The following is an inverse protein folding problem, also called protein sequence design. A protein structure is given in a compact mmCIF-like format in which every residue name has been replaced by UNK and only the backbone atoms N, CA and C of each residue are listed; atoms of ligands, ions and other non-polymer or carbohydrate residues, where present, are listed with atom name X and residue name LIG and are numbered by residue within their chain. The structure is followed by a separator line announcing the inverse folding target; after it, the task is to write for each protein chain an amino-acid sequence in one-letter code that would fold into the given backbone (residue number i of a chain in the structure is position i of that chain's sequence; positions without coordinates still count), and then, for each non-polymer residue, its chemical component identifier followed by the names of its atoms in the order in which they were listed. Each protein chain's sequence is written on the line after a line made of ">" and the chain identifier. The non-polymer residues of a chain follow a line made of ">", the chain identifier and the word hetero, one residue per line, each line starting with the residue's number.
data_IF_448020780384
#
_entry.id   IF_448020780384
#
_cell.length_a   1.000
_cell.length_b   1.000
_cell.length_c   1.000
_cell.angle_alpha   90.00
_cell.angle_beta   90.00
_cell.angle_gamma   90.00
#
_symmetry.space_group_name_H-M   'P 1'
#
loop_
_entity.id
_entity.type
_entity.pdbx_description
1 polymer ?
#
# COMPACT_ATOMS: atom_id res chain seq x y z
N UNK A 1 0.07 12.89 26.42
CA UNK A 1 -0.65 14.33 25.09
C UNK A 1 -1.26 14.11 24.14
N UNK A 2 -2.77 14.19 23.80
CA UNK A 2 -3.90 14.15 22.89
C UNK A 2 -2.88 15.69 21.94
N UNK A 3 -2.70 15.40 21.16
CA UNK A 3 -1.68 16.29 20.13
C UNK A 3 -2.96 16.13 19.60
N UNK A 4 -3.84 17.69 19.31
CA UNK A 4 -4.82 18.20 18.26
C UNK A 4 -4.25 18.15 16.99
N UNK A 5 -4.96 17.33 16.13
CA UNK A 5 -4.57 17.15 14.59
C UNK A 5 -5.22 18.71 13.88
N UNK A 6 -4.32 19.28 13.33
CA UNK A 6 -4.63 20.43 12.52
C UNK A 6 -6.15 20.45 11.16
N UNK A 7 -6.76 20.85 11.27
CA UNK A 7 -7.84 20.47 10.18
C UNK A 7 -7.68 20.56 8.86
N UNK A 8 -6.79 21.55 8.61
CA UNK A 8 -5.33 21.58 7.39
C UNK A 8 -5.34 20.02 7.13
N UNK A 9 -4.81 18.95 8.28
CA UNK A 9 -3.87 18.10 7.84
C UNK A 9 -5.66 17.07 7.50
N UNK A 10 -6.17 17.23 8.27
CA UNK A 10 -7.56 16.12 8.30
C UNK A 10 -8.37 16.37 6.69
N UNK A 11 -8.39 17.36 6.66
CA UNK A 11 -8.69 17.97 5.12
C UNK A 11 -8.17 17.10 3.99
N UNK A 12 -6.72 17.59 3.62
CA UNK A 12 -5.94 16.84 3.03
C UNK A 12 -6.13 15.59 2.89
N UNK A 13 -6.42 14.15 4.28
CA UNK A 13 -6.61 13.38 3.65
C UNK A 13 -7.95 12.86 3.55
N UNK A 14 -9.25 13.88 3.81
CA UNK A 14 -10.61 13.54 3.34
C UNK A 14 -11.14 14.40 2.47
N UNK A 15 -10.61 14.63 0.91
CA UNK A 15 -11.17 15.81 -0.08
C UNK A 15 -12.63 15.50 -0.10
N UNK A 16 -13.05 14.13 -0.41
CA UNK A 16 -14.34 13.94 -0.35
C UNK A 16 -15.28 13.57 0.86
N UNK A 17 -14.61 14.16 1.95
CA UNK A 17 -15.39 13.86 3.33
C UNK A 17 -15.20 13.01 4.08
N UNK A 18 -14.27 11.88 3.44
CA UNK A 18 -13.91 10.50 3.86
C UNK A 18 -12.29 10.19 3.47
N UNK A 19 -11.88 9.12 4.66
CA UNK A 19 -10.75 8.82 4.09
C UNK A 19 -11.11 7.06 3.23
N UNK A 20 -10.16 7.09 2.17
CA UNK A 20 -10.56 6.28 0.78
C UNK A 20 -9.35 5.56 1.04
N UNK A 21 -8.96 4.47 1.28
CA UNK A 21 -7.77 3.23 1.59
C UNK A 21 -7.41 2.33 0.69
N UNK A 22 -6.89 2.68 -0.35
CA UNK A 22 -6.58 1.32 -1.37
C UNK A 22 -6.15 0.45 -1.38
N UNK A 23 -7.21 -1.19 -1.17
CA UNK A 23 -6.67 -2.09 -0.49
C UNK A 23 -6.16 -3.16 -1.57
N UNK A 24 -4.95 -3.52 -1.69
CA UNK A 24 -4.97 -4.76 -3.13
C UNK A 24 -4.64 -6.39 -2.37
N UNK A 25 -6.05 -7.05 -2.60
CA UNK A 25 -5.93 -8.56 -2.36
C UNK A 25 -5.25 -8.91 -2.95
N UNK A 26 -4.53 -8.89 -4.11
CA UNK A 26 -3.46 -9.47 -4.37
C UNK A 26 -1.98 -10.02 -4.02
N UNK A 27 -2.05 -8.87 -2.88
CA UNK A 27 -1.08 -9.67 -1.70
C UNK A 27 -1.54 -9.89 -0.40
N UNK A 28 -1.93 -11.17 -0.29
CA UNK A 28 -2.08 -12.38 0.57
C UNK A 28 -1.37 -11.95 1.99
N UNK A 29 -0.22 -11.19 2.27
CA UNK A 29 0.97 -11.09 3.21
C UNK A 29 0.14 -9.87 3.93
N UNK A 30 -0.55 -9.08 3.15
CA UNK A 30 -1.02 -8.00 3.98
C UNK A 30 -2.56 -7.67 3.87
N UNK A 31 -3.31 -8.43 2.76
CA UNK A 31 -4.59 -8.43 2.80
C UNK A 31 -5.54 -9.69 2.36
N UNK A 32 -6.53 -9.76 3.00
CA UNK A 32 -7.12 -11.30 2.92
C UNK A 32 -8.59 -10.65 2.85
N UNK A 33 -9.80 -12.10 2.56
CA UNK A 33 -11.13 -11.79 2.72
C UNK A 33 -11.24 -12.92 3.80
N UNK A 34 -11.64 -12.18 4.99
CA UNK A 34 -12.29 -12.93 5.77
C UNK A 34 -13.85 -13.69 5.59
N UNK A 35 -13.90 -14.79 6.49
CA UNK A 35 -15.17 -15.90 6.35
C UNK A 35 -16.32 -15.47 6.28
N UNK A 36 -16.18 -13.98 6.49
CA UNK A 36 -18.06 -13.02 5.85
C UNK A 36 -17.65 -12.49 4.53
N UNK A 37 -16.45 -12.71 3.96
CA UNK A 37 -15.91 -12.05 2.64
C UNK A 37 -15.34 -10.51 2.80
N UNK A 38 -15.77 -10.01 3.86
CA UNK A 38 -15.14 -8.49 4.09
C UNK A 38 -13.34 -8.75 4.30
N UNK A 39 -12.72 -7.05 3.73
CA UNK A 39 -11.78 -6.92 3.84
C UNK A 39 -10.68 -7.48 5.20
N UNK A 40 -9.76 -8.21 5.68
CA UNK A 40 -8.93 -8.24 6.63
C UNK A 40 -7.69 -8.19 6.46
N UNK A 41 -6.77 -8.10 7.43
CA UNK A 41 -5.41 -7.96 7.71
C UNK A 41 -4.77 -6.85 7.67
N UNK A 42 -3.43 -6.91 7.82
CA UNK A 42 -2.36 -5.35 8.34
C UNK A 42 -2.90 -4.23 7.67
N UNK A 43 -2.86 -4.16 5.90
CA UNK A 43 -3.54 -2.92 5.25
C UNK A 43 -4.66 -2.10 5.90
N UNK A 44 -5.66 -3.19 5.81
CA UNK A 44 -7.09 -3.30 6.59
C UNK A 44 -7.06 -2.16 8.22
N UNK A 45 -6.46 -2.93 9.21
CA UNK A 45 -5.78 -2.62 10.21
C UNK A 45 -5.44 -1.18 10.52
N UNK A 46 -3.93 -1.16 9.74
CA UNK A 46 -3.84 0.20 9.55
C UNK A 46 -4.32 1.32 8.94
N UNK A 47 -5.43 0.88 7.96
CA UNK A 47 -6.20 1.84 7.33
C UNK A 47 -7.17 2.44 8.44
N UNK A 48 -7.64 1.58 9.35
CA UNK A 48 -8.47 2.11 10.46
C UNK A 48 -7.85 2.56 11.64
N UNK A 49 -6.69 2.23 12.15
CA UNK A 49 -6.05 3.00 13.25
C UNK A 49 -5.51 4.78 12.81
N UNK A 50 -5.23 4.30 11.26
CA UNK A 50 -5.59 5.99 10.54
C UNK A 50 -6.70 6.91 10.60
N UNK A 51 -7.55 6.00 10.18
CA UNK A 51 -8.82 7.03 10.27
C UNK A 51 -9.34 6.80 11.67
N UNK A 52 -9.08 6.66 12.39
CA UNK A 52 -9.49 7.05 13.91
C UNK A 52 -8.91 7.86 14.45
N UNK A 53 -7.05 8.07 14.28
CA UNK A 53 -6.55 8.82 14.71
C UNK A 53 -6.96 10.51 14.26
N UNK A 54 -7.36 10.28 12.59
CA UNK A 54 -8.08 11.42 11.98
C UNK A 54 -9.04 12.07 12.86
N UNK A 55 -9.80 10.90 13.27
CA UNK A 55 -11.49 10.92 13.60
C UNK A 55 -12.56 11.05 12.47
N UNK A 56 -12.15 10.68 11.26
CA UNK A 56 -12.78 10.60 9.97
C UNK A 56 -13.55 9.12 9.55
N UNK A 57 -14.40 8.85 9.23
CA UNK A 57 -14.96 7.80 8.33
C UNK A 57 -13.47 6.96 7.45
N UNK A 58 -14.02 5.94 7.30
CA UNK A 58 -12.85 4.87 6.55
C UNK A 58 -13.75 4.27 5.18
N UNK A 59 -13.30 4.19 4.27
CA UNK A 59 -13.96 3.95 2.75
C UNK A 59 -12.66 2.86 2.57
N UNK A 60 -12.75 1.33 1.82
CA UNK A 60 -12.21 0.69 2.13
C UNK A 60 -12.22 0.39 0.13
N UNK A 61 -11.27 0.60 -0.39
CA UNK A 61 -11.61 0.75 -2.28
C UNK A 61 -10.99 -0.67 -2.62
N UNK A 62 -11.08 -1.60 -2.91
CA UNK A 62 -10.88 -3.04 -2.54
C UNK A 62 -10.34 -3.74 -4.65
N UNK A 63 -9.22 -3.93 -4.44
CA UNK A 63 -8.85 -3.89 -5.42
C UNK A 63 -8.02 -5.77 -5.69
N UNK A 64 -8.55 -6.45 -6.48
CA UNK A 64 -7.32 -7.75 -7.01
C UNK A 64 -6.32 -7.88 -7.30
N UNK A 65 -5.29 -6.45 -7.52
CA UNK A 65 -4.09 -6.10 -8.23
C UNK A 65 -3.17 -5.11 -7.94
N UNK A 66 -2.12 -5.40 -7.88
CA UNK A 66 -0.98 -4.38 -7.55
C UNK A 66 -0.99 -3.08 -8.36
N UNK A 67 -1.40 -3.01 -9.58
CA UNK A 67 -1.42 -2.04 -10.33
C UNK A 67 -2.82 -1.22 -10.46
N UNK A 68 -3.19 -2.01 -9.93
CA UNK A 68 -5.06 -1.15 -10.13
C UNK A 68 -4.82 -0.31 -8.98
N UNK A 69 -4.63 -0.81 -7.67
CA UNK A 69 -4.58 -0.44 -6.21
C UNK A 69 -3.37 0.88 -6.58
N UNK A 70 -2.56 0.85 -6.88
CA UNK A 70 -1.97 2.23 -7.29
C UNK A 70 -2.32 3.16 -8.13
N UNK A 71 -2.64 2.83 -9.39
CA UNK A 71 -3.15 3.52 -9.84
C UNK A 71 -4.55 4.00 -9.42
N UNK A 72 -5.33 3.45 -8.69
CA UNK A 72 -6.57 4.31 -7.89
C UNK A 72 -5.94 6.02 -7.08
N UNK A 73 -4.86 5.31 -6.58
CA UNK A 73 -4.30 6.47 -5.74
C UNK A 73 -3.53 7.65 -6.48
N UNK A 74 -2.90 7.23 -7.65
CA UNK A 74 -2.51 8.11 -8.79
C UNK A 74 -3.62 8.69 -9.55
N UNK A 75 -4.41 8.38 -9.60
CA UNK A 75 -5.94 9.15 -10.18
C UNK A 75 -7.34 9.71 -8.98
N UNK A 76 -6.67 9.58 -7.84
CA UNK A 76 -7.36 9.98 -6.78
C UNK A 76 -8.46 9.80 -6.69
N UNK A 77 -9.11 8.11 -6.84
CA UNK A 77 -10.06 7.40 -6.68
C UNK A 77 -9.69 6.83 -4.92
N UNK A 78 -8.56 6.89 -4.70
CA UNK A 78 -8.30 6.64 -2.91
C UNK A 78 -7.19 8.01 -2.56
N UNK A 79 -7.51 8.03 -1.42
CA UNK A 79 -6.11 8.96 -1.02
C UNK A 79 -5.32 8.55 -0.16
N UNK A 80 -5.42 7.02 0.03
CA UNK A 80 -3.97 5.96 0.66
C UNK A 80 -3.80 5.37 0.06
N UNK A 81 -3.21 4.44 0.04
CA UNK A 81 -2.37 2.89 -0.58
C UNK A 81 -1.35 2.27 0.56
N UNK A 82 -1.20 0.65 0.47
CA UNK A 82 -0.49 0.20 0.93
C UNK A 82 0.67 -0.92 0.06
N UNK A 83 1.58 -0.20 -0.43
CA UNK A 83 2.21 -1.04 -1.41
C UNK A 83 3.73 -1.35 -1.41
N UNK A 84 4.51 -2.23 -2.15
CA UNK A 84 6.16 -2.17 -2.05
C UNK A 84 6.34 -1.28 -2.25
N UNK A 85 8.04 -1.03 -1.87
CA UNK A 85 8.52 0.07 -2.35
C UNK A 85 9.20 -0.06 -3.97
N UNK A 86 8.65 0.33 -4.61
CA UNK A 86 9.23 0.23 -6.04
C UNK A 86 9.28 1.80 -7.00
N UNK A 87 10.76 1.84 -6.85
CA UNK A 87 10.83 3.30 -7.47
C UNK A 87 10.22 3.24 -9.46
N UNK A 88 9.47 2.49 -9.66
CA UNK A 88 8.65 3.45 -11.00
C UNK A 88 7.93 3.35 -10.51
N UNK A 89 6.83 3.05 -9.41
CA UNK A 89 5.94 3.82 -8.94
C UNK A 89 6.19 5.06 -8.34
N UNK A 90 7.33 4.97 -7.66
CA UNK A 90 7.82 6.56 -7.04
C UNK A 90 7.30 7.86 -7.62
N UNK A 91 7.48 7.56 -8.98
CA UNK A 91 7.06 8.87 -9.64
C UNK A 91 5.92 9.28 -9.19
N UNK A 92 4.58 8.90 -9.07
CA UNK A 92 3.22 9.16 -8.88
C UNK A 92 2.61 9.52 -7.86
N UNK A 93 3.14 9.13 -6.75
CA UNK A 93 2.51 9.10 -5.92
C UNK A 93 3.91 9.27 -4.08
N UNK A 94 3.35 9.92 -3.38
CA UNK A 94 4.68 10.01 -1.90
C UNK A 94 4.63 8.75 -1.23
N UNK A 95 5.47 8.45 -0.81
CA UNK A 95 5.96 7.36 0.22
C UNK A 95 6.00 7.74 1.58
N UNK A 96 6.05 6.79 2.46
CA UNK A 96 6.18 7.21 4.05
C UNK A 96 7.49 6.46 4.39
N UNK A 97 8.06 6.39 5.27
CA UNK A 97 8.71 5.29 6.14
C UNK A 97 8.13 4.08 5.50
N UNK A 98 9.16 2.75 5.41
CA UNK A 98 8.42 1.93 5.70
C UNK A 98 7.80 0.82 6.75
N UNK A 99 6.52 0.66 6.70
CA UNK A 99 5.52 0.12 8.14
C UNK A 99 6.18 -1.58 8.29
N UNK A 100 6.79 -1.92 7.41
CA UNK A 100 7.00 -3.66 7.44
C UNK A 100 8.02 -4.13 6.53
N UNK A 101 9.13 -4.79 7.41
CA UNK A 101 9.85 -5.15 6.12
C UNK A 101 9.29 -6.69 5.79
N UNK A 102 9.41 -7.34 4.97
CA UNK A 102 8.77 -8.72 4.44
C UNK A 102 10.07 -9.07 3.89
N UNK A 103 10.44 -10.49 3.98
CA UNK A 103 12.05 -10.98 3.76
C UNK A 103 11.78 -12.07 2.70
N UNK A 104 11.99 -12.19 1.78
CA UNK A 104 12.04 -13.46 0.67
C UNK A 104 12.38 -14.63 0.92
N UNK A 105 11.51 -15.64 1.07
CA UNK A 105 12.30 -17.23 1.02
C UNK A 105 12.03 -18.01 0.42
N UNK A 106 13.32 -18.90 0.22
CA UNK A 106 12.51 -20.00 -0.66
C UNK A 106 12.50 -21.61 0.16
N UNK A 107 11.34 -21.75 -0.69
CA UNK A 107 10.79 -23.22 -0.23
C UNK A 107 11.48 -24.62 -1.01
N UNK A 108 11.74 -25.12 -0.37
CA UNK A 108 12.52 -26.47 -0.96
C UNK A 108 11.57 -28.00 -0.61
N UNK A 109 11.91 -29.00 -1.42
CA UNK A 109 11.59 -29.88 -0.69
C UNK A 109 12.28 -30.89 0.38
N UNK A 110 11.92 -31.30 1.21
CA UNK A 110 12.16 -31.47 2.37
C UNK A 110 14.01 -32.19 2.46
N UNK A 111 13.95 -33.07 1.40
CA UNK A 111 15.07 -33.95 1.07
C UNK A 111 16.15 -32.98 0.30
N UNK A 112 15.91 -31.38 0.54
CA UNK A 112 16.76 -30.35 -0.10
C UNK A 112 18.17 -30.63 0.41
N UNK A 113 18.98 -30.63 0.11
CA UNK A 113 20.34 -29.95 0.78
C UNK A 113 20.99 -28.22 0.78
N UNK A 114 19.74 -27.95 0.14
CA UNK A 114 19.63 -25.87 0.52
C UNK A 114 19.14 -25.66 1.93
N UNK A 115 19.58 -24.99 2.78
CA UNK A 115 19.28 -25.13 4.38
C UNK A 115 19.59 -23.76 4.77
N UNK A 116 20.00 -22.85 4.01
CA UNK A 116 19.73 -21.52 3.82
C UNK A 116 19.82 -20.82 2.35
N UNK A 117 18.88 -19.06 2.29
CA UNK A 117 18.67 -18.72 1.80
C UNK A 117 19.96 -17.88 0.58
N UNK A 118 21.13 -17.95 0.95
CA UNK A 118 22.84 -17.92 0.99
C UNK A 118 23.21 -18.79 -0.46
N UNK A 119 22.97 -20.28 0.00
CA UNK A 119 22.89 -21.35 -0.72
C UNK A 119 22.34 -21.44 -2.13
N UNK A 120 21.69 -21.11 -2.55
CA UNK A 120 20.29 -20.70 -3.52
C UNK A 120 20.89 -19.95 -4.77
N UNK A 121 21.97 -18.79 -4.52
CA UNK A 121 22.95 -18.00 -5.59
C UNK A 121 24.39 -19.36 -5.99
N UNK A 122 24.42 -19.63 -4.98
CA UNK A 122 25.18 -20.98 -6.05
C UNK A 122 25.09 -21.69 -6.40
N UNK A 123 23.80 -22.32 -6.36
CA UNK A 123 22.84 -23.51 -7.21
C UNK A 123 22.88 -23.19 -7.99
N UNK A 124 22.48 -23.98 -9.28
CA UNK A 124 22.62 -23.84 -10.93
C UNK A 124 20.94 -24.11 -11.42
N UNK A 125 20.11 -24.21 -9.93
CA UNK A 125 18.82 -24.15 -10.06
C UNK A 125 18.35 -23.34 -10.50
N UNK A 126 16.81 -23.10 -11.27
CA UNK A 126 16.16 -21.91 -11.19
C UNK A 126 15.28 -21.35 -9.78
N UNK A 127 15.56 -20.35 -9.18
CA UNK A 127 14.83 -19.93 -8.11
C UNK A 127 14.86 -18.68 -7.91
N UNK A 128 12.90 -18.23 -7.72
CA UNK A 128 12.50 -17.16 -7.93
C UNK A 128 12.67 -16.19 -6.62
N UNK A 129 13.36 -15.12 -6.29
CA UNK A 129 13.35 -14.35 -5.36
C UNK A 129 12.49 -13.00 -5.11
N UNK A 130 12.04 -13.05 -3.78
CA UNK A 130 11.34 -11.41 -3.87
C UNK A 130 11.36 -11.30 -2.47
N UNK A 131 12.19 -9.97 -1.57
CA UNK A 131 12.45 -9.05 -0.56
C UNK A 131 11.36 -8.11 -1.00
N UNK A 132 11.28 -7.60 -0.33
CA UNK A 132 10.40 -6.54 -0.57
C UNK A 132 9.74 -5.82 1.01
N UNK A 133 10.25 -3.96 1.13
CA UNK A 133 9.82 -3.58 2.30
C UNK A 133 8.54 -2.84 1.98
N UNK A 134 7.48 -2.83 2.53
CA UNK A 134 6.21 -2.34 2.43
C UNK A 134 5.81 -0.83 3.18
N UNK A 135 5.32 0.15 2.71
CA UNK A 135 5.20 1.60 2.75
C UNK A 135 3.66 1.85 2.70
N UNK A 136 3.52 3.00 3.30
CA UNK A 136 1.89 3.51 3.16
C UNK A 136 2.05 4.88 2.57
N UNK A 137 1.41 5.49 1.50
CA UNK A 137 1.32 5.85 0.64
C UNK A 137 0.46 7.43 0.45
N UNK A 138 0.58 8.33 0.17
CA UNK A 138 -0.61 9.53 0.07
C UNK A 138 -0.13 9.97 -1.14
N UNK A 139 -0.81 10.40 -1.92
CA UNK A 139 -1.24 11.76 -3.23
C UNK A 139 -0.09 12.78 -3.02
N UNK A 140 0.90 12.85 -3.95
CA UNK A 140 1.44 14.42 -4.20
C UNK A 140 0.82 15.47 -4.36
N UNK A 141 1.12 16.59 -3.33
CA UNK A 141 0.29 17.61 -3.15
C UNK A 141 0.41 18.90 -4.54
N UNK A 142 1.67 18.31 -5.64
CA UNK A 142 2.37 19.19 -6.68
C UNK A 142 0.99 19.29 -8.13
N UNK A 143 0.17 18.46 -7.76
CA UNK A 143 -0.82 18.75 -9.08
C UNK A 143 -2.10 19.46 -9.18
N UNK A 144 -2.01 20.01 -7.85
CA UNK A 144 -3.17 21.06 -7.81
C UNK A 144 -2.92 22.66 -8.63
N UNK A 145 -3.11 22.28 -9.87
CA UNK A 145 -2.22 23.87 -10.52
C UNK A 145 -2.13 23.59 -11.98
N UNK A 146 -2.87 22.60 -13.00
CA UNK A 146 -2.98 23.58 -14.44
C UNK A 146 -4.76 23.41 -14.77
N UNK A 147 -5.76 24.63 -14.34
CA UNK A 147 -6.81 24.65 -15.07
C UNK A 147 -6.09 25.33 -16.50
N UNK A 148 -6.55 24.48 -17.65
CA UNK A 148 -6.14 25.27 -18.85
C UNK A 148 -7.50 26.22 -19.38
N UNK A 149 -7.00 27.36 -19.77
CA UNK A 149 -8.05 28.40 -20.00
C UNK A 149 -9.10 27.65 -21.65
N UNK A 150 -10.18 27.20 -21.01
CA UNK A 150 -11.19 27.46 -22.31
C UNK A 150 -11.53 28.43 -22.63
N UNK A 151 -11.42 28.93 -24.63
CA UNK A 151 -11.26 29.79 -25.24
C UNK A 151 -11.28 29.45 -26.84
N UNK A 152 -12.66 29.48 -27.11
CA UNK A 152 -13.19 29.92 -28.47
C UNK A 152 -15.15 30.40 -28.25
#
# INVERSE_FOLDING_TARGET
>A
MTTTIDPSVVQAFTPTGVLRASINLGNPILANRGPDGQPVGVSIDLARAFAERLGVALELVVFDAAGKSVEAVADERADIGFFAIDPVRGAQIAFTDGYVHIEGAYLVRDASPLRDNAEVANARAPVEEKDTRASMHRRNDADVGRQAPGGA
#
